data_IF_486495849530
#
_entry.id   IF_486495849530
#
_cell.length_a   1.000
_cell.length_b   1.000
_cell.length_c   1.000
_cell.angle_alpha   90.00
_cell.angle_beta   90.00
_cell.angle_gamma   90.00
#
_symmetry.space_group_name_H-M   'P 1'
#
loop_
_entity.id
_entity.type
_entity.pdbx_description
1 polymer ?
#
# COMPACT_ATOMS: atom_id res chain seq x y z
N UNK A 1 18.70 -0.74 -19.89
CA UNK A 1 18.46 -0.08 -18.46
C UNK A 1 16.78 -0.80 -17.91
N UNK A 2 17.50 -1.10 -16.39
CA UNK A 2 16.38 -2.02 -15.71
C UNK A 2 15.13 -0.77 -15.73
N UNK A 3 13.86 -0.95 -16.27
CA UNK A 3 12.67 -0.02 -16.11
C UNK A 3 12.10 -0.31 -14.60
N UNK A 4 12.54 -0.56 -13.32
CA UNK A 4 12.31 -1.10 -12.39
C UNK A 4 11.03 -0.29 -11.81
N UNK A 5 10.95 0.73 -12.02
CA UNK A 5 9.13 1.03 -11.30
C UNK A 5 8.41 0.83 -12.59
N UNK A 6 8.53 0.43 -13.80
CA UNK A 6 7.27 0.17 -14.21
C UNK A 6 7.25 -0.98 -13.48
N UNK A 7 8.12 -2.26 -13.15
CA UNK A 7 7.75 -3.29 -12.08
C UNK A 7 7.18 -2.88 -10.77
N UNK A 8 7.50 -2.04 -10.23
CA UNK A 8 6.89 -1.62 -8.83
C UNK A 8 4.94 -1.40 -9.30
N UNK A 9 4.71 -0.62 -10.92
CA UNK A 9 3.92 -0.41 -11.04
C UNK A 9 3.25 -1.76 -11.11
N UNK A 10 3.62 -2.85 -12.06
CA UNK A 10 3.09 -4.08 -11.93
C UNK A 10 2.79 -4.81 -10.80
N UNK A 11 3.54 -4.65 -9.67
CA UNK A 11 3.70 -5.08 -8.47
C UNK A 11 2.51 -4.58 -7.79
N UNK A 12 2.47 -3.59 -7.92
CA UNK A 12 1.16 -2.63 -7.17
C UNK A 12 -0.04 -3.19 -7.87
N UNK A 13 -0.29 -3.08 -9.20
CA UNK A 13 -1.45 -3.54 -10.12
C UNK A 13 -1.57 -4.98 -9.62
N UNK A 14 -0.72 -6.02 -9.33
CA UNK A 14 -1.17 -7.53 -8.40
C UNK A 14 -1.79 -7.54 -7.34
N UNK A 15 -1.25 -6.90 -6.09
CA UNK A 15 -1.29 -6.53 -5.13
C UNK A 15 -2.62 -5.90 -4.94
N UNK A 16 -3.14 -4.93 -5.37
CA UNK A 16 -4.19 -4.27 -4.73
C UNK A 16 -4.90 -3.81 -6.39
N UNK A 17 -4.98 -4.65 -7.38
CA UNK A 17 -5.73 -4.39 -8.28
C UNK A 17 -5.69 -3.58 -9.68
N UNK A 18 -6.19 -3.49 -10.57
CA UNK A 18 -6.14 -2.75 -11.80
C UNK A 18 -5.49 -1.26 -11.69
N UNK A 19 -4.62 -0.61 -11.80
CA UNK A 19 -4.69 0.72 -11.97
C UNK A 19 -3.88 1.80 -10.14
N UNK A 20 -4.05 0.61 -9.48
CA UNK A 20 -3.17 0.95 -8.38
C UNK A 20 -2.03 1.10 -8.38
N UNK A 21 -0.87 0.52 -9.45
CA UNK A 21 0.71 1.10 -10.06
C UNK A 21 0.42 2.61 -10.50
N UNK A 22 -0.24 2.70 -11.21
CA UNK A 22 -0.67 4.07 -11.54
C UNK A 22 -1.03 5.61 -10.28
N UNK A 23 -2.07 4.54 -9.91
CA UNK A 23 -2.58 5.49 -8.54
C UNK A 23 -1.45 5.79 -7.99
N UNK A 24 -0.72 4.75 -7.21
CA UNK A 24 0.62 5.22 -6.28
C UNK A 24 1.54 5.94 -7.01
N UNK A 25 1.84 6.03 -8.14
CA UNK A 25 3.21 6.08 -9.16
C UNK A 25 2.78 6.37 -10.26
N UNK A 26 2.00 7.90 -10.57
CA UNK A 26 1.38 7.96 -11.53
C UNK A 26 2.59 8.86 -12.96
N UNK A 27 3.78 9.00 -12.11
CA UNK A 27 4.96 9.26 -12.91
C UNK A 27 6.39 8.55 -12.73
N UNK A 28 7.37 8.77 -12.93
CA UNK A 28 8.36 7.91 -12.19
C UNK A 28 9.10 8.64 -10.95
N UNK A 29 8.65 7.95 -10.00
CA UNK A 29 9.15 7.51 -8.86
C UNK A 29 10.88 7.62 -8.43
N UNK A 30 11.41 8.33 -7.55
CA UNK A 30 12.81 7.34 -6.66
C UNK A 30 12.57 6.47 -6.41
N UNK A 31 13.63 5.81 -6.45
CA UNK A 31 13.62 4.55 -6.08
C UNK A 31 15.51 4.19 -5.62
N UNK A 32 15.05 3.74 -4.08
CA UNK A 32 16.28 3.39 -3.61
C UNK A 32 16.17 1.81 -3.32
N UNK A 33 17.60 2.06 -3.47
CA UNK A 33 18.43 0.14 -3.38
C UNK A 33 19.03 -0.15 -2.49
N UNK A 34 18.76 -1.55 -1.91
CA UNK A 34 19.89 -2.03 -1.22
C UNK A 34 20.95 -1.72 -1.56
N UNK A 35 22.23 -2.12 -0.51
CA UNK A 35 23.67 -2.50 -1.04
C UNK A 35 23.72 -3.37 -2.23
N UNK A 36 22.70 -4.32 -2.13
CA UNK A 36 22.73 -5.60 -3.31
C UNK A 36 22.03 -5.15 -4.70
N UNK A 37 21.66 -4.09 -4.84
CA UNK A 37 21.15 -3.39 -5.97
C UNK A 37 19.67 -3.82 -6.25
N UNK A 38 19.22 -4.23 -4.97
CA UNK A 38 17.43 -4.74 -4.89
C UNK A 38 17.04 -3.91 -5.04
N UNK A 39 15.89 -3.33 -5.58
CA UNK A 39 14.57 -2.21 -4.77
C UNK A 39 13.86 -2.42 -3.58
N UNK A 40 14.24 -1.32 -2.52
CA UNK A 40 13.36 -1.12 -1.46
C UNK A 40 12.59 -0.04 -0.92
N UNK A 41 12.98 1.19 -1.09
CA UNK A 41 12.19 1.77 -0.98
C UNK A 41 11.64 3.13 -2.20
N UNK A 42 10.37 3.27 -2.44
CA UNK A 42 9.97 3.73 -3.50
C UNK A 42 9.25 5.16 -3.16
N UNK A 43 9.65 6.30 -3.55
CA UNK A 43 9.39 7.45 -3.03
C UNK A 43 8.78 8.60 -4.29
N UNK A 44 7.77 8.93 -3.66
CA UNK A 44 6.88 10.04 -4.67
C UNK A 44 7.41 11.30 -4.23
N UNK A 45 7.30 12.44 -5.24
CA UNK A 45 7.29 14.11 -4.78
C UNK A 45 7.96 13.90 -3.01
N UNK A 46 9.19 13.28 -2.70
CA UNK A 46 10.23 13.02 -1.80
C UNK A 46 9.53 12.42 -0.30
N UNK A 47 8.34 11.80 -0.59
CA UNK A 47 7.89 10.85 0.48
C UNK A 47 7.75 9.60 0.21
N UNK A 48 8.18 8.78 0.82
CA UNK A 48 7.91 7.08 0.92
C UNK A 48 6.50 6.85 0.86
N UNK A 49 6.24 6.29 -0.42
CA UNK A 49 5.36 5.62 -1.11
C UNK A 49 4.44 4.53 -0.49
N UNK A 50 6.03 3.62 -1.02
CA UNK A 50 5.74 1.97 -0.49
C UNK A 50 7.30 1.38 -0.24
N UNK A 51 7.55 0.19 0.55
CA UNK A 51 8.60 -0.27 0.47
C UNK A 51 8.14 -2.12 -0.23
N UNK A 52 9.72 -1.95 -1.34
CA UNK A 52 9.38 -3.71 -1.40
C UNK A 52 10.09 -4.40 -1.02
N UNK A 53 9.22 -5.38 -0.25
CA UNK A 53 9.53 -6.73 0.86
C UNK A 53 10.71 -7.69 -0.04
N UNK A 54 10.54 -8.39 0.52
CA UNK A 54 11.78 -9.48 -0.23
C UNK A 54 10.68 -10.83 -0.46
N UNK A 55 9.77 -10.69 -0.21
CA UNK A 55 8.45 -11.54 -0.54
C UNK A 55 7.59 -11.11 -1.95
N UNK A 56 8.27 -9.74 -2.60
CA UNK A 56 8.05 -8.90 -3.69
C UNK A 56 6.91 -8.47 -3.91
N UNK A 57 6.17 -8.22 -2.52
CA UNK A 57 5.02 -7.23 -2.24
C UNK A 57 5.83 -5.86 -1.34
N UNK A 58 4.16 -5.13 -1.85
CA UNK A 58 4.58 -4.15 -1.23
C UNK A 58 3.79 -3.54 -0.12
N UNK A 59 4.66 -2.94 1.31
CA UNK A 59 4.51 -2.28 2.61
C UNK A 59 4.12 -1.07 2.31
N UNK A 60 3.01 -0.99 2.20
CA UNK A 60 3.04 0.88 2.54
C UNK A 60 2.58 1.74 3.24
N UNK A 61 3.54 3.48 2.88
CA UNK A 61 3.93 4.00 4.00
C UNK A 61 1.93 4.43 4.16
N UNK A 62 1.54 5.20 5.36
CA UNK A 62 0.28 6.42 5.20
C UNK A 62 0.35 6.96 4.16
N UNK A 63 0.98 7.59 3.39
CA UNK A 63 0.63 8.41 2.29
C UNK A 63 0.07 7.54 1.11
N UNK A 64 0.88 6.03 0.73
CA UNK A 64 0.89 5.27 -0.13
C UNK A 64 -0.59 4.20 0.54
N UNK A 65 -1.00 4.78 1.40
CA UNK A 65 -2.03 3.84 1.65
C UNK A 65 -2.94 5.08 1.56
N UNK A 66 -3.24 6.43 1.87
CA UNK A 66 -3.79 7.78 1.58
C UNK A 66 -3.85 7.63 0.02
N UNK A 67 -3.25 7.63 -0.59
CA UNK A 67 -3.24 7.31 -2.19
C UNK A 67 -4.57 6.15 -2.63
N UNK A 68 -4.10 5.25 -2.52
CA UNK A 68 -5.07 3.90 -2.73
C UNK A 68 -6.14 4.17 -2.18
N UNK A 69 -6.67 4.60 -1.23
CA UNK A 69 -8.13 4.46 -0.54
C UNK A 69 -8.72 5.93 -1.42
N UNK A 70 -7.79 7.05 -1.86
CA UNK A 70 -8.68 8.13 -2.92
C UNK A 70 -9.13 7.26 -3.84
N UNK A 71 -8.36 6.35 -4.40
CA UNK A 71 -8.46 6.11 -5.52
C UNK A 71 -9.28 4.53 -6.28
N UNK A 72 -9.59 3.70 -5.29
CA UNK A 72 -10.37 2.49 -4.69
C UNK A 72 -11.45 2.78 -4.48
N UNK A 73 -12.12 2.65 -5.03
CA UNK A 73 -13.37 2.88 -4.63
C UNK A 73 -13.96 1.69 -3.84
N UNK A 74 -14.69 2.66 -2.49
CA UNK A 74 -15.23 1.69 -1.20
C UNK A 74 -16.16 0.25 -2.01
N UNK A 75 -16.08 -0.82 -1.02
CA UNK A 75 -14.95 -1.20 0.17
C UNK A 75 -13.51 -2.04 -0.01
N UNK A 76 -13.16 -1.69 -1.23
CA UNK A 76 -12.08 -2.80 -2.06
C UNK A 76 -10.49 -2.19 -1.06
N UNK A 77 -10.12 -3.26 -0.38
CA UNK A 77 -9.06 -3.13 0.62
C UNK A 77 -9.26 -2.46 1.51
N UNK A 78 -10.43 -1.95 2.28
CA UNK A 78 -10.94 -1.77 3.58
C UNK A 78 -11.43 -2.55 4.64
N UNK A 79 -10.85 -2.28 5.95
CA UNK A 79 -11.51 -2.63 6.87
C UNK A 79 -11.89 -1.51 7.91
N UNK A 80 -13.39 -1.75 8.09
CA UNK A 80 -14.11 -0.77 8.99
C UNK A 80 -14.24 -1.19 10.55
N UNK A 81 -13.80 -0.33 11.13
CA UNK A 81 -13.66 -0.41 13.13
C UNK A 81 -14.53 0.54 13.14
N UNK A 82 -15.39 0.25 14.68
CA UNK A 82 -16.50 0.93 15.24
C UNK A 82 -15.49 1.90 15.93
N UNK A 83 -16.45 3.12 16.32
CA UNK A 83 -16.11 4.18 16.81
C UNK A 83 -14.94 4.01 18.37
N UNK A 84 -15.20 3.34 18.94
CA UNK A 84 -14.53 2.83 20.46
C UNK A 84 -13.35 2.10 20.22
N UNK A 85 -13.11 1.63 18.93
CA UNK A 85 -11.88 1.31 18.27
C UNK A 85 -10.80 1.96 17.73
N UNK A 86 -11.60 3.14 16.89
CA UNK A 86 -11.29 4.15 15.94
C UNK A 86 -10.01 5.11 16.46
N UNK A 87 -9.81 5.46 17.72
CA UNK A 87 -9.09 6.28 18.32
C UNK A 87 -7.71 5.73 18.54
N UNK A 88 -7.83 4.41 18.80
CA UNK A 88 -6.56 3.37 19.30
C UNK A 88 -5.67 2.98 17.65
N UNK A 89 -6.85 2.70 16.76
CA UNK A 89 -6.44 2.37 15.32
C UNK A 89 -5.60 3.50 14.66
N UNK A 90 -6.28 4.90 14.91
CA UNK A 90 -5.62 6.17 14.42
C UNK A 90 -3.99 6.45 15.55
N UNK A 91 -3.98 6.01 16.32
CA UNK A 91 -2.74 5.76 17.71
C UNK A 91 -1.83 5.05 16.98
N UNK A 92 -2.28 4.26 15.61
CA UNK A 92 -1.42 2.97 15.31
C UNK A 92 -1.13 1.61 15.91
N UNK A 93 -2.33 1.75 16.84
CA UNK A 93 -2.68 0.37 17.48
C UNK A 93 -3.11 -0.31 16.48
N UNK A 94 -3.30 -1.88 17.17
CA UNK A 94 -3.84 -3.01 16.29
C UNK A 94 -5.54 -2.73 16.24
N UNK A 95 -6.44 -3.39 14.66
CA UNK A 95 -7.26 -3.39 14.83
C UNK A 95 -7.92 -4.77 15.24
N UNK A 96 -8.27 -5.11 16.48
CA UNK A 96 -9.00 -6.56 17.08
C UNK A 96 -10.20 -6.74 15.99
N UNK A 97 -10.00 -8.30 15.59
CA UNK A 97 -11.60 -8.92 14.97
C UNK A 97 -12.99 -8.80 15.59
N UNK A 98 -12.99 -8.46 17.11
CA UNK A 98 -14.01 -8.17 17.70
C UNK A 98 -14.24 -6.61 17.12
N UNK A 99 -13.96 -6.07 17.13
CA UNK A 99 -14.53 -4.40 16.78
C UNK A 99 -14.36 -3.85 15.08
N UNK A 100 -14.41 -4.67 14.43
CA UNK A 100 -14.25 -5.11 12.97
C UNK A 100 -15.86 -4.93 12.99
N UNK A 101 -16.29 -3.79 12.05
CA UNK A 101 -17.76 -3.66 11.63
C UNK A 101 -18.45 -3.91 10.27
N UNK A 102 -17.46 -3.95 9.30
CA UNK A 102 -17.23 -4.22 7.79
C UNK A 102 -15.78 -4.37 7.41
N UNK A 103 -16.20 -5.04 6.25
CA UNK A 103 -14.36 -5.56 5.70
C UNK A 103 -14.81 -5.95 3.92
N UNK A 104 -13.92 -5.79 3.38
CA UNK A 104 -13.60 -5.92 2.03
C UNK A 104 -13.87 -7.52 1.70
N UNK A 105 -15.37 -8.17 1.69
CA UNK A 105 -14.82 -9.51 1.32
C UNK A 105 -13.73 -10.17 0.77
N UNK A 106 -13.52 -9.80 -0.37
CA UNK A 106 -11.76 -9.93 -1.38
C UNK A 106 -10.66 -9.69 -0.17
N UNK A 107 -10.50 -8.93 0.62
CA UNK A 107 -9.60 -9.49 1.05
C UNK A 107 -8.75 -10.65 1.43
N UNK A 108 -7.36 -10.86 1.35
CA UNK A 108 -7.09 -12.40 1.76
C UNK A 108 -5.74 -12.32 2.98
N UNK A 109 -6.02 -13.44 3.49
CA UNK A 109 -4.63 -12.99 4.45
C UNK A 109 -3.60 -13.68 3.99
N UNK A 110 -2.17 -13.10 3.89
CA UNK A 110 -0.99 -13.59 2.99
C UNK A 110 -0.43 -14.51 3.47
#
# INVERSE_FOLDING_TARGET
MRDDWKRVRVIANYQFGRGAGIALFPEKPEIHYSRTGRIRQILYQGRRIATLKTDGLLTLSIEGAMMLHRYLPYPRMRVVVGDEAARFVRDGKNAFARHVVEVDPEIRAL
#
